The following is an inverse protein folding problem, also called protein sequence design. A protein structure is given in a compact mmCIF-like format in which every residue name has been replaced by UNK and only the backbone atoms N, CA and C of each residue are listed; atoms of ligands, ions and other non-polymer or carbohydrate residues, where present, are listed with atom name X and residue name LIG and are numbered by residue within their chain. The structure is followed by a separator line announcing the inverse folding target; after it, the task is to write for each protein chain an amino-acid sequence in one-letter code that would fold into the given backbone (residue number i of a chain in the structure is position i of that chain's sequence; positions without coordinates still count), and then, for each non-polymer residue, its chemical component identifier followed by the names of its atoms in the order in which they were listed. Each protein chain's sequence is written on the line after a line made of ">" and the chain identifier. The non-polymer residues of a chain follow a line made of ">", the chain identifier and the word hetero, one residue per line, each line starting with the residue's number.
data_IF_065962510396
#
_entry.id   IF_065962510396
#
_cell.length_a   1.000
_cell.length_b   1.000
_cell.length_c   1.000
_cell.angle_alpha   90.00
_cell.angle_beta   90.00
_cell.angle_gamma   90.00
#
_symmetry.space_group_name_H-M   'P 1'
#
loop_
_entity.id
_entity.type
_entity.pdbx_description
1 polymer ?
#
# COMPACT_ATOMS: atom_id res chain seq x y z
N UNK A 1 22.76 -6.13 -22.73
CA UNK A 1 22.34 -5.83 -21.31
C UNK A 1 22.83 -4.47 -21.81
N UNK A 2 23.66 -3.70 -22.34
CA UNK A 2 23.14 -2.33 -22.98
C UNK A 2 21.87 -1.75 -23.18
N UNK A 3 21.09 -2.58 -24.55
CA UNK A 3 20.06 -2.86 -25.19
C UNK A 3 18.65 -2.41 -23.46
N UNK A 4 18.65 -3.34 -22.50
CA UNK A 4 18.33 -3.64 -21.68
C UNK A 4 17.94 -2.59 -20.60
N UNK A 5 19.19 -1.66 -20.21
CA UNK A 5 19.55 -0.87 -19.09
C UNK A 5 19.07 0.74 -19.64
N UNK A 6 19.22 0.62 -20.91
CA UNK A 6 18.82 2.13 -22.12
C UNK A 6 17.19 1.78 -21.96
N UNK A 7 16.77 0.55 -22.09
CA UNK A 7 15.20 0.51 -22.33
C UNK A 7 14.63 0.67 -21.36
N UNK A 8 14.99 0.69 -20.13
CA UNK A 8 14.41 1.14 -18.61
C UNK A 8 14.79 2.40 -18.21
N UNK A 9 15.52 3.19 -18.87
CA UNK A 9 15.88 4.23 -19.03
C UNK A 9 15.30 4.94 -19.71
N UNK A 10 14.24 4.58 -20.72
CA UNK A 10 14.05 5.04 -21.50
C UNK A 10 12.46 5.40 -21.47
N UNK A 11 11.63 4.02 -20.45
CA UNK A 11 10.65 4.25 -19.81
C UNK A 11 10.57 5.16 -18.51
N UNK A 12 11.57 5.75 -18.06
CA UNK A 12 11.41 6.76 -17.01
C UNK A 12 11.60 8.52 -17.96
N UNK A 13 12.66 8.26 -18.79
CA UNK A 13 13.10 9.73 -19.29
C UNK A 13 12.42 9.82 -20.40
N UNK A 14 11.54 9.27 -20.94
CA UNK A 14 11.19 9.24 -22.60
C UNK A 14 9.45 10.48 -22.07
N UNK A 15 8.52 9.23 -21.02
CA UNK A 15 7.38 9.70 -21.03
C UNK A 15 7.28 11.50 -20.96
N UNK A 16 6.32 12.35 -21.27
CA UNK A 16 6.20 13.81 -20.91
C UNK A 16 5.48 13.85 -19.75
N UNK A 17 4.27 12.92 -19.56
CA UNK A 17 3.28 12.63 -18.36
C UNK A 17 4.29 12.15 -16.96
N UNK A 18 3.98 13.18 -16.07
CA UNK A 18 4.68 12.45 -14.81
C UNK A 18 4.04 11.25 -14.42
N UNK A 19 2.45 11.07 -14.48
CA UNK A 19 1.92 10.01 -14.00
C UNK A 19 2.24 8.87 -14.53
N UNK A 20 2.53 8.92 -16.46
CA UNK A 20 3.37 7.69 -16.61
C UNK A 20 4.81 7.24 -16.24
N UNK A 21 5.50 8.21 -16.09
CA UNK A 21 6.84 7.96 -15.01
C UNK A 21 6.43 7.59 -13.46
N UNK A 22 5.56 7.48 -12.89
CA UNK A 22 5.23 7.46 -11.68
C UNK A 22 4.95 5.82 -11.87
N UNK A 23 3.94 5.24 -13.03
CA UNK A 23 3.06 4.03 -13.20
C UNK A 23 4.69 2.89 -14.03
N UNK A 24 5.36 3.59 -14.45
CA UNK A 24 6.55 2.90 -15.00
C UNK A 24 7.57 2.48 -13.81
N UNK A 25 7.66 3.55 -13.04
CA UNK A 25 8.33 3.16 -12.22
C UNK A 25 7.97 2.20 -10.48
N UNK A 26 7.09 2.83 -10.54
CA UNK A 26 5.86 1.83 -9.86
C UNK A 26 6.38 -0.13 -10.10
N UNK A 27 5.94 0.12 -11.15
CA UNK A 27 5.72 -1.33 -11.94
C UNK A 27 7.48 -1.86 -11.69
N UNK A 28 8.07 -1.32 -12.43
CA UNK A 28 9.62 -1.60 -11.74
C UNK A 28 10.13 -1.94 -10.45
N UNK A 29 9.61 -1.23 -9.61
CA UNK A 29 9.89 -1.48 -8.02
C UNK A 29 9.14 -2.43 -7.92
N UNK A 30 7.55 -2.57 -8.21
CA UNK A 30 7.09 -4.08 -7.73
C UNK A 30 7.66 -5.20 -8.02
N UNK A 31 8.46 -5.35 -9.80
CA UNK A 31 8.96 -6.29 -10.26
C UNK A 31 10.70 -6.60 -9.69
N UNK A 32 10.83 -5.83 -8.67
CA UNK A 32 12.38 -6.22 -8.15
C UNK A 32 13.48 -5.56 -8.74
N UNK A 33 13.01 -4.87 -9.25
CA UNK A 33 14.11 -4.43 -10.75
C UNK A 33 15.65 -3.25 -10.04
N UNK A 34 14.90 -2.76 -8.79
CA UNK A 34 15.96 -2.28 -7.65
C UNK A 34 17.02 -3.29 -7.42
N UNK A 35 16.80 -4.24 -6.72
CA UNK A 35 17.16 -5.68 -6.42
C UNK A 35 18.12 -6.47 -7.47
N UNK A 36 17.85 -6.11 -8.56
CA UNK A 36 18.72 -6.52 -9.67
C UNK A 36 19.74 -5.69 -9.97
N UNK A 37 19.35 -4.46 -9.76
CA UNK A 37 20.25 -3.62 -10.26
C UNK A 37 21.94 -3.48 -8.89
N UNK A 38 21.02 -3.74 -7.89
CA UNK A 38 21.84 -3.88 -7.00
C UNK A 38 22.48 -4.67 -6.89
N UNK A 39 22.39 -5.85 -7.86
CA UNK A 39 23.29 -7.24 -8.17
C UNK A 39 24.07 -7.48 -9.42
N UNK A 40 23.83 -6.62 -10.35
CA UNK A 40 24.49 -5.71 -10.96
C UNK A 40 25.90 -4.61 -10.71
N UNK A 41 25.22 -3.73 -10.06
CA UNK A 41 26.35 -2.55 -9.53
C UNK A 41 27.34 -3.54 -8.62
N UNK A 42 27.33 -4.83 -7.84
CA UNK A 42 28.24 -5.84 -7.18
C UNK A 42 29.05 -6.46 -8.34
N UNK A 43 29.04 -6.55 -9.90
CA UNK A 43 29.85 -7.03 -10.73
C UNK A 43 30.58 -6.13 -11.25
N UNK A 44 31.74 -6.43 -11.92
CA UNK A 44 32.87 -5.26 -12.75
C UNK A 44 32.35 -5.26 -13.89
N UNK A 45 32.10 -4.26 -14.10
CA UNK A 45 31.20 -3.75 -15.09
C UNK A 45 32.35 -2.78 -16.16
N UNK A 46 32.73 -3.15 -17.46
CA UNK A 46 34.17 -2.49 -18.09
C UNK A 46 33.38 -1.31 -18.65
N UNK A 47 32.08 -1.39 -19.56
CA UNK A 47 31.22 -0.58 -20.20
C UNK A 47 31.19 0.65 -19.21
N UNK A 48 31.83 2.14 -19.03
CA UNK A 48 31.65 3.03 -17.68
C UNK A 48 30.05 3.80 -18.43
N UNK A 49 29.52 3.57 -19.82
CA UNK A 49 28.39 4.48 -20.44
C UNK A 49 27.03 3.49 -19.54
N UNK A 50 27.52 1.72 -19.53
CA UNK A 50 26.48 0.97 -18.82
C UNK A 50 26.46 1.34 -17.24
N UNK A 51 27.43 1.76 -17.02
CA UNK A 51 27.91 1.51 -15.25
C UNK A 51 26.86 3.26 -14.70
N UNK A 52 26.72 3.99 -15.73
CA UNK A 52 26.33 5.14 -15.61
C UNK A 52 24.82 5.55 -15.32
N UNK A 53 24.40 4.59 -16.36
CA UNK A 53 23.25 4.28 -16.76
C UNK A 53 22.40 3.45 -15.33
N UNK A 54 23.22 2.68 -15.34
CA UNK A 54 22.66 1.59 -13.80
C UNK A 54 22.45 2.70 -12.63
N UNK A 55 23.40 3.52 -12.21
CA UNK A 55 23.92 3.97 -11.52
C UNK A 55 22.56 5.15 -11.19
N UNK A 56 22.16 5.77 -12.72
CA UNK A 56 21.42 6.62 -12.36
C UNK A 56 19.63 6.18 -12.21
N UNK A 57 19.67 4.93 -13.18
CA UNK A 57 18.29 4.46 -13.03
C UNK A 57 18.41 4.00 -11.47
N UNK A 58 19.41 3.26 -10.74
CA UNK A 58 18.69 3.00 -9.67
C UNK A 58 18.87 4.17 -8.48
N UNK A 59 19.18 5.38 -8.64
CA UNK A 59 19.28 6.73 -8.07
C UNK A 59 17.56 7.08 -8.31
N UNK A 60 17.49 6.64 -9.79
CA UNK A 60 15.66 7.65 -9.66
C UNK A 60 14.74 6.54 -9.04
N UNK A 61 14.38 5.40 -9.32
CA UNK A 61 14.07 4.08 -8.51
C UNK A 61 13.86 3.72 -7.38
N UNK A 62 14.94 4.59 -6.50
CA UNK A 62 15.10 4.79 -4.99
C UNK A 62 14.70 5.96 -4.87
N UNK A 63 14.56 7.23 -5.25
CA UNK A 63 13.87 8.16 -5.70
C UNK A 63 12.00 8.25 -5.09
N UNK A 64 12.03 7.42 -6.42
CA UNK A 64 10.18 7.17 -6.79
C UNK A 64 9.97 6.31 -5.46
N UNK A 65 10.88 5.32 -5.11
CA UNK A 65 10.16 4.61 -4.02
C UNK A 65 10.04 5.21 -2.19
N UNK A 66 10.88 6.15 -2.69
CA UNK A 66 10.72 7.12 -1.25
C UNK A 66 9.39 7.97 -1.60
N UNK A 67 9.61 8.52 -2.77
CA UNK A 67 8.34 9.37 -2.93
C UNK A 67 6.90 8.87 -2.81
N UNK A 68 6.33 7.55 -3.89
CA UNK A 68 5.60 6.72 -3.55
C UNK A 68 5.31 5.49 -2.18
N UNK A 69 6.22 6.11 -1.16
CA UNK A 69 5.64 5.33 -0.22
C UNK A 69 6.01 6.36 1.24
N UNK A 70 5.23 7.92 1.32
CA UNK A 70 5.26 9.30 1.51
C UNK A 70 3.93 8.99 2.40
N UNK A 71 3.60 9.65 3.38
CA UNK A 71 2.23 10.09 3.75
C UNK A 71 1.90 11.05 2.91
N UNK A 72 1.87 12.04 2.45
CA UNK A 72 1.67 13.32 1.54
C UNK A 72 1.42 12.30 0.67
N UNK A 73 1.91 11.29 -0.77
CA UNK A 73 1.25 10.56 -1.65
C UNK A 73 -0.09 9.99 -0.77
N UNK A 74 -0.13 9.35 0.27
CA UNK A 74 -1.20 8.89 0.95
C UNK A 74 -2.15 9.95 0.90
N UNK A 75 -1.98 10.90 1.60
CA UNK A 75 -3.20 11.87 1.81
C UNK A 75 -3.55 12.33 0.74
N UNK A 76 -2.92 12.65 -0.61
CA UNK A 76 -3.33 13.20 -1.72
C UNK A 76 -4.12 12.10 -2.57
N UNK A 77 -3.68 10.45 -2.56
CA UNK A 77 -4.70 9.75 -3.26
C UNK A 77 -6.27 9.50 -2.73
N UNK A 78 -5.94 9.39 -1.50
CA UNK A 78 -7.08 8.99 -0.80
C UNK A 78 -8.15 10.65 -0.77
N UNK A 79 -7.31 12.26 -0.71
CA UNK A 79 -8.35 13.42 -0.89
C UNK A 79 -8.67 13.21 -1.97
N UNK A 80 -7.99 12.42 -3.32
CA UNK A 80 -8.48 12.43 -4.81
C UNK A 80 -9.92 11.62 -5.06
N UNK A 81 -9.60 10.56 -3.98
CA UNK A 81 -10.46 9.47 -4.31
C UNK A 81 -10.12 8.10 -5.49
N UNK A 82 -8.80 8.66 -5.94
CA UNK A 82 -8.40 7.67 -6.67
C UNK A 82 -7.61 6.88 -5.89
N UNK A 83 -7.93 5.76 -5.88
CA UNK A 83 -7.34 4.71 -4.98
C UNK A 83 -6.80 3.75 -5.74
N UNK A 84 -5.45 3.56 -5.72
CA UNK A 84 -4.21 2.37 -6.26
C UNK A 84 -3.82 1.67 -5.43
N UNK A 85 -3.27 0.49 -5.73
CA UNK A 85 -2.83 -0.35 -5.21
C UNK A 85 -1.23 -0.38 -4.97
N UNK A 86 -0.87 0.95 -4.89
CA UNK A 86 0.63 1.23 -4.22
C UNK A 86 1.12 1.10 -3.09
N UNK A 87 2.51 1.35 -3.00
CA UNK A 87 3.34 1.15 -1.41
C UNK A 87 2.82 1.67 -0.55
N UNK A 88 2.09 2.94 -0.44
CA UNK A 88 1.39 3.26 0.71
C UNK A 88 0.62 2.60 1.12
N UNK A 89 -0.50 1.77 0.31
CA UNK A 89 -1.85 1.19 0.69
C UNK A 89 -1.19 -0.44 1.16
N UNK A 90 0.11 -1.32 0.37
CA UNK A 90 0.81 -2.30 1.09
C UNK A 90 1.67 -2.69 2.33
N UNK A 91 2.51 -1.59 2.25
CA UNK A 91 3.36 -1.59 3.10
C UNK A 91 3.32 -1.81 4.54
N UNK A 92 3.52 -2.47 5.46
CA UNK A 92 3.67 -2.63 7.11
C UNK A 92 4.51 -1.73 7.01
N UNK A 93 5.10 -1.59 7.13
CA UNK A 93 6.67 -0.37 7.46
C UNK A 93 5.36 1.00 7.44
N UNK A 94 4.80 1.24 6.43
CA UNK A 94 4.55 2.50 6.07
C UNK A 94 3.01 2.93 7.42
N UNK A 95 2.10 1.64 7.38
CA UNK A 95 0.90 1.55 8.18
C UNK A 95 1.36 1.70 9.95
N UNK A 96 2.60 0.77 10.18
CA UNK A 96 3.36 1.04 11.40
C UNK A 96 3.89 2.16 11.92
N UNK A 97 4.13 3.28 10.89
CA UNK A 97 4.94 4.45 11.34
C UNK A 97 3.49 5.61 10.81
N UNK A 98 2.51 5.72 10.01
CA UNK A 98 1.38 6.59 9.80
C UNK A 98 0.13 6.66 10.21
N UNK A 99 -0.44 5.05 10.36
CA UNK A 99 -1.48 4.52 10.76
C UNK A 99 -1.97 6.07 11.79
N UNK A 100 -1.62 6.58 13.07
CA UNK A 100 -1.98 7.62 13.52
C UNK A 100 -2.24 8.78 13.38
N UNK A 101 -1.70 9.27 12.16
CA UNK A 101 -1.87 10.59 11.58
C UNK A 101 -3.16 10.41 11.08
N UNK A 102 -4.19 9.14 10.54
CA UNK A 102 -5.28 8.94 9.97
C UNK A 102 -5.93 9.96 11.22
N UNK A 103 -5.75 10.19 12.72
CA UNK A 103 -6.20 10.85 13.28
C UNK A 103 -6.13 12.29 13.18
N UNK A 104 -5.94 13.11 12.80
CA UNK A 104 -5.32 14.13 12.14
C UNK A 104 -6.48 14.88 11.80
N UNK A 105 -6.95 16.20 12.31
CA UNK A 105 -8.26 17.16 11.47
C UNK A 105 -9.09 16.18 11.60
N UNK A 106 -9.35 15.62 12.45
CA UNK A 106 -10.38 15.28 12.81
C UNK A 106 -11.23 13.93 12.27
N UNK A 107 -10.18 13.28 11.97
CA UNK A 107 -10.23 12.27 11.42
C UNK A 107 -10.67 12.01 9.94
N UNK A 108 -10.02 13.30 9.58
CA UNK A 108 -9.90 14.04 7.92
C UNK A 108 -10.00 12.82 6.54
N UNK A 109 -9.12 11.70 6.88
CA UNK A 109 -8.60 10.88 5.39
C UNK A 109 -9.28 9.32 6.27
N UNK A 110 -9.46 9.20 7.31
CA UNK A 110 -10.35 8.55 7.64
C UNK A 110 -12.11 8.22 7.02
N UNK A 111 -12.69 9.45 7.32
CA UNK A 111 -13.90 10.07 6.97
C UNK A 111 -14.25 9.99 5.45
N UNK A 112 -12.70 10.15 4.75
CA UNK A 112 -13.18 10.17 3.37
C UNK A 112 -12.63 8.75 3.02
N UNK A 113 -12.16 7.70 3.38
CA UNK A 113 -11.81 6.14 3.07
C UNK A 113 -13.40 5.91 3.51
N UNK A 114 -14.37 6.27 4.82
CA UNK A 114 -15.53 6.06 4.66
C UNK A 114 -16.25 6.18 3.88
N UNK A 115 -16.40 7.24 3.80
CA UNK A 115 -17.27 8.11 2.75
C UNK A 115 -17.28 6.82 1.15
N UNK A 116 -15.83 6.94 0.90
CA UNK A 116 -15.50 6.16 -0.49
C UNK A 116 -16.28 5.07 -0.60
N UNK A 117 -16.40 3.89 0.56
CA UNK A 117 -16.99 2.97 0.81
C UNK A 117 -18.61 3.03 0.51
N UNK A 118 -19.04 4.41 0.78
CA UNK A 118 -20.33 4.55 0.71
C UNK A 118 -20.64 4.83 -0.81
N UNK A 119 -20.03 5.33 -1.49
CA UNK A 119 -20.42 6.27 -2.34
C UNK A 119 -19.82 5.34 -3.95
N UNK A 120 -18.46 4.93 -3.74
CA UNK A 120 -17.84 4.27 -5.06
C UNK A 120 -18.29 3.56 -5.13
N UNK A 121 -18.49 3.15 -6.53
CA UNK A 121 -19.20 2.02 -6.79
C UNK A 121 -17.80 0.90 -7.74
N UNK A 122 -16.86 2.07 -8.29
CA UNK A 122 -15.54 1.38 -8.52
C UNK A 122 -15.01 0.03 -7.47
N UNK A 123 -14.88 -1.17 -8.04
CA UNK A 123 -14.19 -2.19 -6.90
C UNK A 123 -13.19 -1.80 -6.62
N UNK A 124 -12.16 -1.60 -7.28
CA UNK A 124 -10.54 -1.42 -6.83
C UNK A 124 -10.52 -0.26 -5.33
N UNK A 125 -11.10 1.09 -5.80
CA UNK A 125 -11.59 1.49 -4.69
C UNK A 125 -11.86 1.36 -3.76
N UNK A 126 -13.14 0.57 -3.41
CA UNK A 126 -14.05 -0.33 -2.68
C UNK A 126 -12.71 -1.13 -1.56
N UNK A 127 -11.89 -1.82 -2.67
CA UNK A 127 -11.22 -2.97 -1.74
C UNK A 127 -9.96 -2.16 -1.09
N UNK A 128 -9.09 -1.09 -1.58
CA UNK A 128 -8.32 -0.25 -0.85
C UNK A 128 -8.89 0.38 0.03
N UNK A 129 -10.00 1.12 0.18
CA UNK A 129 -10.96 2.17 0.86
C UNK A 129 -10.76 0.92 2.38
N UNK A 130 -11.28 -0.56 1.98
CA UNK A 130 -12.08 -1.37 3.22
C UNK A 130 -10.29 -2.02 3.53
N UNK A 131 -9.39 -2.16 3.16
CA UNK A 131 -8.04 -2.57 3.12
C UNK A 131 -7.66 -1.54 4.34
N UNK A 132 -7.56 -0.40 3.95
CA UNK A 132 -7.03 0.54 4.28
C UNK A 132 -7.54 1.17 6.44
N UNK A 133 -9.04 0.48 6.48
CA UNK A 133 -9.95 1.03 7.40
C UNK A 133 -9.59 -0.24 8.27
N UNK A 134 -9.14 -1.10 7.60
CA UNK A 134 -8.48 -2.76 8.30
C UNK A 134 -7.58 -2.45 8.82
N UNK A 135 -6.18 -1.64 8.09
CA UNK A 135 -4.86 -1.54 8.47
C UNK A 135 -4.45 -0.69 9.53
N UNK A 136 -5.66 0.49 9.05
CA UNK A 136 -5.66 1.44 10.61
C UNK A 136 -5.85 0.81 11.81
N UNK A 137 -7.24 -0.03 11.78
CA UNK A 137 -7.15 -0.38 13.06
C UNK A 137 -6.47 -1.59 13.77
N UNK A 138 -5.77 -2.22 12.83
CA UNK A 138 -4.58 -3.55 13.00
C UNK A 138 -3.66 -2.17 13.64
N UNK A 139 -2.69 -1.27 13.05
CA UNK A 139 -1.68 -0.64 14.00
C UNK A 139 -2.70 -0.03 15.09
N UNK A 140 -3.66 0.68 15.02
CA UNK A 140 -3.79 1.85 15.92
C UNK A 140 -5.54 0.99 16.15
N UNK A 141 -5.08 0.11 17.55
CA UNK A 141 -6.76 -0.61 18.59
C UNK A 141 -7.64 -0.02 18.86
N UNK A 142 -7.10 1.22 19.26
CA UNK A 142 -8.23 1.98 19.62
C UNK A 142 -9.11 2.98 18.54
N UNK A 143 -9.00 3.19 17.06
CA UNK A 143 -9.21 3.38 15.96
C UNK A 143 -11.02 2.59 15.57
N UNK A 144 -11.08 1.13 16.51
CA UNK A 144 -12.07 0.46 16.40
C UNK A 144 -13.23 1.41 16.69
N UNK A 145 -13.09 1.92 17.85
CA UNK A 145 -14.36 2.82 18.47
C UNK A 145 -14.44 3.68 17.36
N UNK A 146 -13.23 4.47 17.01
CA UNK A 146 -13.47 5.69 15.85
C UNK A 146 -14.34 5.13 14.70
N UNK A 147 -13.78 4.25 14.17
CA UNK A 147 -14.46 3.26 13.01
C UNK A 147 -15.76 3.23 13.10
N UNK A 148 -16.45 2.46 14.27
CA UNK A 148 -17.62 1.92 14.53
C UNK A 148 -18.60 3.27 15.05
N UNK A 149 -17.95 4.56 15.70
CA UNK A 149 -18.81 5.67 16.15
C UNK A 149 -19.15 6.64 14.59
N UNK A 150 -18.24 6.10 13.38
CA UNK A 150 -17.63 6.95 12.07
C UNK A 150 -18.98 6.34 10.94
N UNK A 151 -19.53 4.92 11.25
CA UNK A 151 -20.37 4.09 11.05
C UNK A 151 -19.34 3.25 9.81
N UNK A 152 -18.36 3.21 10.01
CA UNK A 152 -17.25 2.50 8.73
C UNK A 152 -17.46 0.93 9.07
N UNK A 153 -17.79 0.57 10.33
CA UNK A 153 -17.53 -0.99 10.67
C UNK A 153 -18.77 -1.30 10.03
N UNK A 154 -20.08 -1.05 10.01
CA UNK A 154 -21.21 -1.44 9.26
C UNK A 154 -21.15 -1.69 7.47
N UNK A 155 -20.44 -0.38 6.98
CA UNK A 155 -20.41 -0.56 5.82
C UNK A 155 -19.38 -1.76 5.34
N UNK A 156 -18.25 -1.66 5.84
CA UNK A 156 -17.13 -2.82 5.71
C UNK A 156 -17.93 -4.17 5.91
N UNK A 157 -18.84 -4.42 6.56
CA UNK A 157 -19.54 -5.75 6.84
C UNK A 157 -20.59 -5.88 5.30
N UNK A 158 -21.36 -4.74 4.92
CA UNK A 158 -22.28 -4.71 4.01
C UNK A 158 -21.50 -5.45 3.02
N UNK A 159 -20.10 -4.68 2.32
CA UNK A 159 -19.07 -5.04 1.38
C UNK A 159 -18.73 -6.97 1.56
N UNK A 160 -18.87 -7.54 2.24
CA UNK A 160 -18.58 -9.14 2.28
C UNK A 160 -19.53 -9.33 1.41
N UNK A 161 -20.89 -8.96 1.46
CA UNK A 161 -21.45 -9.90 0.27
C UNK A 161 -21.25 -9.32 -1.12
N UNK A 162 -20.49 -8.57 -1.80
CA UNK A 162 -20.86 -7.69 -2.55
C UNK A 162 -20.61 -8.71 -4.24
N UNK A 163 -20.82 -8.14 -5.25
CA UNK A 163 -20.85 -9.05 -6.03
C UNK A 163 -19.08 -9.30 -6.61
N UNK A 164 -18.45 -8.52 -6.53
CA UNK A 164 -16.74 -8.68 -6.84
C UNK A 164 -16.34 -9.25 -5.79
N UNK A 165 -15.32 -10.36 -5.96
CA UNK A 165 -14.65 -11.44 -4.72
C UNK A 165 -13.65 -10.99 -4.73
N UNK A 166 -12.97 -9.55 -5.05
CA UNK A 166 -11.60 -9.02 -4.27
C UNK A 166 -12.15 -8.21 -3.26
N UNK A 167 -13.56 -7.14 -3.81
CA UNK A 167 -14.05 -6.62 -2.64
C UNK A 167 -14.73 -7.60 -1.36
N UNK A 168 -15.81 -8.51 -1.86
CA UNK A 168 -15.55 -9.33 -0.14
C UNK A 168 -14.47 -9.92 0.35
N UNK A 169 -13.34 -10.02 -0.41
CA UNK A 169 -11.98 -10.69 0.10
C UNK A 169 -11.59 -9.55 0.99
N UNK A 170 -11.35 -8.02 0.42
CA UNK A 170 -10.91 -7.16 1.20
C UNK A 170 -11.88 -6.49 2.56
N UNK A 171 -13.39 -6.98 2.20
CA UNK A 171 -14.07 -6.07 3.61
C UNK A 171 -13.90 -7.61 4.33
N UNK A 172 -13.78 -8.52 3.77
CA UNK A 172 -13.60 -9.95 5.08
C UNK A 172 -12.23 -9.85 5.82
N UNK A 173 -11.40 -9.70 5.44
CA UNK A 173 -9.86 -8.98 6.13
C UNK A 173 -10.11 -8.21 6.78
N UNK A 174 -10.65 -7.53 6.77
CA UNK A 174 -11.36 -6.19 7.32
C UNK A 174 -11.72 -5.63 8.68
N UNK A 175 -12.89 -6.72 8.27
CA UNK A 175 -13.93 -6.90 9.18
C UNK A 175 -13.66 -8.09 10.53
N UNK A 176 -12.46 -8.94 9.82
CA UNK A 176 -11.69 -9.79 11.19
C UNK A 176 -10.59 -8.97 11.66
N UNK A 177 -9.97 -8.17 10.94
CA UNK A 177 -9.02 -6.92 12.59
C UNK A 177 -10.11 -6.32 13.05
N UNK A 178 -11.23 -5.81 12.92
CA UNK A 178 -11.89 -4.88 13.27
C UNK A 178 -12.63 -5.93 14.62
N UNK A 179 -13.16 -6.83 14.65
CA UNK A 179 -13.23 -8.00 15.58
C UNK A 179 -12.42 -8.14 16.64
N UNK A 180 -11.22 -8.64 16.24
CA UNK A 180 -10.23 -9.21 17.11
C UNK A 180 -10.23 -7.92 18.55
N UNK A 181 -10.91 -8.69 19.20
CA UNK A 181 -10.51 -7.80 20.81
C UNK A 181 -9.32 -7.99 21.25
N UNK A 182 -8.53 -8.35 21.34
CA UNK A 182 -7.02 -8.56 21.84
C UNK A 182 -6.13 -9.47 21.13
N UNK A 183 -5.36 -8.93 20.35
CA UNK A 183 -4.02 -9.34 19.22
C UNK A 183 -3.35 -10.03 20.36
N UNK A 184 -3.12 -9.92 21.72
CA UNK A 184 -1.95 -10.66 22.88
C UNK A 184 -2.47 -12.07 22.82
N UNK A 185 -3.74 -12.43 22.41
CA UNK A 185 -4.60 -13.89 22.51
C UNK A 185 -3.76 -14.70 21.30
N UNK A 186 -3.46 -14.28 20.41
CA UNK A 186 -3.36 -15.28 18.87
C UNK A 186 -1.64 -15.54 18.88
N UNK A 187 -0.69 -15.07 19.98
CA UNK A 187 0.60 -15.37 19.75
C UNK A 187 0.56 -16.06 21.25
N UNK A 188 -0.47 -16.64 21.88
CA UNK A 188 -0.42 -18.07 23.27
C UNK A 188 -0.54 -18.87 22.39
N UNK A 189 0.56 -19.95 21.94
CA UNK A 189 0.08 -21.07 21.76
C UNK A 189 -0.78 -21.95 22.57
N UNK A 190 -1.82 -23.06 22.63
CA UNK A 190 -2.82 -23.15 23.03
C UNK A 190 -2.39 -24.51 23.95
N UNK A 191 -2.54 -24.72 25.66
CA UNK A 191 -1.33 -25.39 25.97
C UNK A 191 -1.65 -26.73 25.20
N UNK A 192 -1.20 -27.84 24.94
CA UNK A 192 -1.07 -29.23 24.60
C UNK A 192 -1.64 -29.44 25.75
N UNK A 193 -3.08 -30.06 25.33
CA UNK A 193 -3.54 -31.12 26.83
C UNK A 193 -2.78 -32.33 26.41
N UNK A 194 -1.44 -32.86 27.88
CA UNK A 194 -1.26 -34.06 27.87
C UNK A 194 -2.66 -34.80 28.60
N UNK A 195 -3.30 -35.94 27.36
CA UNK A 195 -3.99 -36.56 27.66
C UNK A 195 -3.06 -37.84 28.57
N UNK A 196 -3.74 -38.30 29.61
CA UNK A 196 -3.41 -39.32 30.69
C UNK A 196 -3.76 -40.57 31.11
#
# INVERSE_FOLDING_TARGET
>A
MSVTADNFMNLIEKPLEKEVTQENALTMIQCKVVKHLEVLEGQKIEDEDISEDIEMLQETLHNSMHDLSSFDEYSSEVKSGRLEWSPVHKSEKFWRENALRLNEKNYELLKILIRLLESSQDPLVLCVSAHDIGEYVRHYPRGKNVVEQLGGKQLVMQYMGHEDPNVRYEALLAVQKLMVHNWEYLGKQLPVQKEG
#
